data_IF_950558438532
#
_entry.id   IF_950558438532
#
_cell.length_a   1.000
_cell.length_b   1.000
_cell.length_c   1.000
_cell.angle_alpha   90.00
_cell.angle_beta   90.00
_cell.angle_gamma   90.00
#
_symmetry.space_group_name_H-M   'P 1'
#
loop_
_entity.id
_entity.type
_entity.pdbx_description
1 polymer ?
#
# COMPACT_ATOMS: atom_id res chain seq x y z
N UNK A 1 9.26 54.93 -25.72
CA UNK A 1 9.96 54.36 -24.62
C UNK A 1 9.86 52.66 -25.26
N UNK A 2 10.98 52.05 -25.72
CA UNK A 2 11.04 50.82 -25.59
C UNK A 2 10.90 50.09 -23.99
N UNK A 3 9.68 48.98 -23.84
CA UNK A 3 9.91 48.30 -22.78
C UNK A 3 11.16 47.18 -22.94
N UNK A 4 12.38 47.27 -22.11
CA UNK A 4 12.91 46.44 -22.28
C UNK A 4 12.34 44.98 -21.30
N UNK A 5 12.22 44.15 -22.18
CA UNK A 5 11.52 42.88 -21.65
C UNK A 5 12.43 41.82 -20.41
N UNK A 6 12.37 41.80 -19.69
CA UNK A 6 12.92 41.41 -18.62
C UNK A 6 13.06 39.94 -18.65
N UNK A 7 14.60 39.62 -18.80
CA UNK A 7 14.51 38.10 -19.01
C UNK A 7 14.10 37.35 -17.96
N UNK A 8 13.85 36.35 -18.66
CA UNK A 8 13.17 34.99 -17.81
C UNK A 8 14.60 34.50 -17.20
N UNK A 9 14.34 33.78 -15.80
CA UNK A 9 15.72 33.36 -14.75
C UNK A 9 14.88 32.41 -14.57
N UNK A 10 16.06 31.42 -14.87
CA UNK A 10 15.18 29.21 -14.32
C UNK A 10 16.50 29.00 -13.41
N UNK A 11 15.47 28.20 -12.18
CA UNK A 11 16.21 27.63 -11.16
C UNK A 11 17.67 26.68 -12.09
N UNK A 12 18.49 26.52 -11.29
CA UNK A 12 19.30 25.55 -12.01
C UNK A 12 19.09 23.96 -11.83
N UNK A 13 19.00 23.24 -12.91
CA UNK A 13 18.54 21.82 -12.99
C UNK A 13 19.68 20.96 -13.77
N UNK A 14 19.79 20.20 -12.87
CA UNK A 14 20.95 19.12 -12.84
C UNK A 14 20.19 17.52 -12.35
N UNK A 15 19.98 17.05 -13.71
CA UNK A 15 19.26 15.81 -13.31
C UNK A 15 20.34 14.90 -12.96
N UNK A 16 21.36 14.72 -13.40
CA UNK A 16 22.72 13.65 -13.05
C UNK A 16 23.63 13.94 -11.30
N UNK A 17 22.76 14.92 -10.96
CA UNK A 17 23.82 15.50 -9.47
C UNK A 17 23.38 14.52 -8.72
N UNK A 18 24.37 13.83 -8.23
CA UNK A 18 24.92 12.81 -6.97
C UNK A 18 24.38 13.04 -5.59
N UNK A 19 23.82 12.70 -5.53
CA UNK A 19 23.49 12.97 -3.74
C UNK A 19 24.83 12.24 -3.03
N UNK A 20 25.68 12.97 -2.24
CA UNK A 20 26.62 12.52 -1.22
C UNK A 20 26.32 11.60 -0.41
N UNK A 21 24.60 11.40 0.23
CA UNK A 21 24.03 10.66 1.05
C UNK A 21 22.42 10.44 0.91
N UNK A 22 22.42 9.27 -0.30
CA UNK A 22 21.03 9.24 -0.71
C UNK A 22 20.13 9.61 0.31
N UNK A 23 18.80 9.80 0.38
CA UNK A 23 17.70 9.61 1.05
C UNK A 23 16.90 8.85 1.60
N UNK A 24 16.98 8.32 2.52
CA UNK A 24 15.98 7.43 2.98
C UNK A 24 14.38 7.55 2.05
N UNK A 25 13.99 5.87 1.84
CA UNK A 25 12.73 6.17 1.69
C UNK A 25 11.55 6.66 2.42
N UNK A 26 11.84 6.44 3.62
CA UNK A 26 11.14 7.37 4.53
C UNK A 26 11.13 8.57 4.26
N UNK A 27 12.34 9.41 4.33
CA UNK A 27 12.23 10.92 4.11
C UNK A 27 11.88 11.39 3.17
N UNK A 28 11.25 10.56 1.86
CA UNK A 28 10.76 10.93 0.20
C UNK A 28 9.52 10.83 0.43
N UNK A 29 8.66 10.30 1.25
CA UNK A 29 7.55 10.00 2.11
C UNK A 29 6.69 11.46 2.38
N UNK A 30 5.85 12.31 2.02
CA UNK A 30 5.77 13.19 3.25
C UNK A 30 4.44 12.65 4.36
N UNK A 31 4.85 13.44 5.80
CA UNK A 31 4.19 12.75 7.19
C UNK A 31 2.65 12.35 6.90
N UNK A 32 2.11 13.44 6.20
CA UNK A 32 0.36 12.95 6.04
C UNK A 32 0.10 12.27 5.12
N UNK A 33 0.64 11.49 4.77
CA UNK A 33 0.75 10.68 3.32
C UNK A 33 -0.30 9.35 3.48
N UNK A 34 -1.37 9.16 2.99
CA UNK A 34 -2.32 7.67 3.25
C UNK A 34 -1.27 6.80 3.34
N UNK A 35 -0.11 6.47 2.93
CA UNK A 35 0.64 5.52 2.79
C UNK A 35 1.27 5.03 4.15
N UNK A 36 1.54 5.99 5.16
CA UNK A 36 1.77 5.93 6.33
C UNK A 36 0.71 5.04 6.90
N UNK A 37 -0.17 5.56 7.14
CA UNK A 37 -1.78 4.49 7.60
C UNK A 37 -2.19 3.93 7.20
N UNK A 38 -1.92 3.13 5.98
CA UNK A 38 -1.51 2.06 5.70
C UNK A 38 -0.92 0.95 6.60
N UNK A 39 0.57 1.55 6.43
CA UNK A 39 1.77 0.70 7.23
C UNK A 39 0.98 0.94 8.86
N UNK A 40 0.75 1.39 9.05
CA UNK A 40 0.71 1.59 10.78
C UNK A 40 -0.78 0.67 11.25
N UNK A 41 -1.96 0.75 10.64
CA UNK A 41 -3.09 0.21 10.61
C UNK A 41 -2.68 -1.71 10.00
N UNK A 42 -1.78 -1.95 9.03
CA UNK A 42 -1.61 -3.28 9.19
C UNK A 42 -0.33 -4.21 9.85
N UNK A 43 0.27 -3.15 10.67
CA UNK A 43 1.28 -3.34 10.83
C UNK A 43 0.79 -3.84 12.95
N UNK A 44 -0.18 -3.12 12.98
CA UNK A 44 -1.08 -3.91 14.21
C UNK A 44 -2.10 -4.73 14.25
N UNK A 45 -2.35 -5.44 12.83
CA UNK A 45 -3.44 -6.45 12.42
C UNK A 45 -3.00 -7.76 13.19
N UNK A 46 -3.90 -8.51 13.70
CA UNK A 46 -3.01 -9.79 14.14
C UNK A 46 -3.53 -10.58 12.41
N UNK A 47 -2.39 -11.77 12.55
CA UNK A 47 -2.51 -12.37 11.06
C UNK A 47 -2.23 -13.87 11.38
N UNK A 48 -2.41 -14.16 12.24
CA UNK A 48 -2.27 -15.84 12.82
C UNK A 48 -3.01 -16.85 11.58
N UNK A 49 -4.05 -16.26 11.41
CA UNK A 49 -4.91 -16.87 10.20
C UNK A 49 -4.28 -17.03 9.67
N UNK A 50 -3.66 -16.08 8.78
CA UNK A 50 -2.61 -15.95 7.36
C UNK A 50 -1.70 -17.37 7.74
N UNK A 51 -0.91 -16.87 8.76
CA UNK A 51 0.19 -17.64 9.04
C UNK A 51 0.23 -19.10 9.00
N UNK A 52 -0.90 -19.60 9.10
CA UNK A 52 -1.66 -20.81 9.69
C UNK A 52 -1.50 -21.54 8.40
N UNK A 53 -1.49 -21.05 6.67
CA UNK A 53 -1.78 -21.28 5.91
C UNK A 53 0.17 -21.65 5.17
N UNK A 54 0.73 -20.77 5.72
CA UNK A 54 1.91 -21.35 5.82
C UNK A 54 2.69 -22.39 5.45
N UNK A 55 2.95 -23.51 4.52
CA UNK A 55 3.82 -24.62 5.56
C UNK A 55 4.94 -24.37 5.34
N UNK A 56 5.17 -24.47 6.20
CA UNK A 56 7.53 -24.77 6.74
C UNK A 56 7.84 -25.82 5.39
N UNK A 57 9.12 -25.29 5.35
CA UNK A 57 9.73 -25.79 3.87
C UNK A 57 9.47 -25.02 2.44
N UNK A 58 10.44 -25.23 1.61
CA UNK A 58 10.47 -24.87 0.09
C UNK A 58 11.08 -23.44 0.26
N UNK A 59 11.15 -22.95 -0.66
CA UNK A 59 11.75 -21.26 -1.01
C UNK A 59 10.97 -20.16 -0.19
N UNK A 60 11.84 -19.01 0.03
CA UNK A 60 11.50 -18.02 1.36
C UNK A 60 9.99 -17.35 0.75
N UNK A 61 8.95 -17.52 1.02
CA UNK A 61 7.66 -16.86 1.18
C UNK A 61 7.95 -15.29 1.41
N UNK A 62 7.37 -14.23 0.86
CA UNK A 62 7.10 -12.91 1.56
C UNK A 62 6.48 -12.79 2.86
N UNK A 63 6.72 -11.77 3.31
CA UNK A 63 5.59 -11.68 4.72
C UNK A 63 4.20 -11.26 4.47
N UNK A 64 3.19 -11.76 5.50
CA UNK A 64 1.84 -11.58 4.95
C UNK A 64 1.62 -10.20 5.06
N UNK A 65 2.05 -9.41 5.85
CA UNK A 65 1.85 -8.13 6.13
C UNK A 65 1.98 -7.16 4.91
N UNK A 66 3.80 -7.36 4.12
CA UNK A 66 4.08 -7.09 2.94
C UNK A 66 3.18 -6.50 2.12
N UNK A 67 2.61 -8.14 1.68
CA UNK A 67 1.57 -8.44 0.70
C UNK A 67 0.22 -7.67 1.27
N UNK A 68 -0.52 -7.62 2.53
CA UNK A 68 -1.25 -6.56 2.60
C UNK A 68 -1.14 -5.54 2.42
N UNK A 69 0.02 -4.84 2.68
CA UNK A 69 0.03 -3.48 2.47
C UNK A 69 0.00 -2.97 1.12
N UNK A 70 0.73 -4.05 0.41
CA UNK A 70 0.77 -3.39 -1.37
C UNK A 70 -0.60 -3.80 -1.99
N UNK A 71 -1.60 -5.02 -1.48
CA UNK A 71 -2.87 -4.70 -1.72
C UNK A 71 -3.85 -3.90 -1.13
N UNK A 72 -3.73 -3.70 0.33
CA UNK A 72 -4.68 -2.49 0.58
C UNK A 72 -4.57 -1.28 -0.06
N UNK A 73 -2.93 -0.77 -0.44
CA UNK A 73 -3.01 0.31 -0.67
C UNK A 73 -3.04 0.59 -2.15
N UNK A 74 -3.00 -1.30 -3.05
CA UNK A 74 -3.62 -0.74 -4.03
C UNK A 74 -4.96 -0.83 -4.70
N UNK A 75 -5.76 -0.87 -3.79
CA UNK A 75 -7.35 -0.86 -3.75
C UNK A 75 -7.47 0.83 -3.47
N UNK A 76 -6.51 1.12 -2.68
CA UNK A 76 -6.79 2.91 -2.21
C UNK A 76 -6.74 3.84 -3.51
N UNK A 77 -5.70 3.40 -3.77
CA UNK A 77 -5.13 3.92 -5.30
C UNK A 77 -5.61 3.32 -6.44
N UNK A 78 -6.77 2.96 -6.53
CA UNK A 78 -7.54 2.16 -7.63
C UNK A 78 -6.48 1.05 -8.66
N UNK A 79 -5.52 0.35 -7.82
CA UNK A 79 -4.66 -0.37 -8.90
C UNK A 79 -4.92 -2.14 -8.06
N UNK A 80 -6.22 -2.18 -9.04
CA UNK A 80 -6.76 -3.67 -8.78
C UNK A 80 -5.86 -4.46 -9.61
N UNK A 81 -5.39 -4.66 -10.33
CA UNK A 81 -4.46 -5.92 -11.11
C UNK A 81 -3.19 -5.92 -10.43
N UNK A 82 -2.78 -7.45 -10.27
CA UNK A 82 -1.74 -8.38 -9.69
C UNK A 82 -0.29 -7.42 -10.53
N UNK A 83 -0.54 -7.47 -12.20
CA UNK A 83 0.60 -6.89 -12.87
C UNK A 83 1.16 -5.61 -12.56
N UNK A 84 -0.38 -4.63 -12.20
CA UNK A 84 -0.04 -3.39 -12.12
C UNK A 84 0.51 -3.35 -11.01
N UNK A 85 0.34 -3.81 -10.05
CA UNK A 85 0.88 -3.96 -8.39
C UNK A 85 1.97 -3.75 -8.35
N UNK A 86 2.80 -5.10 -9.13
CA UNK A 86 3.96 -5.52 -9.54
C UNK A 86 4.38 -4.48 -10.31
N UNK A 87 4.17 -4.05 -10.95
CA UNK A 87 5.01 -2.54 -11.61
C UNK A 87 4.97 -1.54 -11.05
N UNK A 88 4.14 -1.18 -10.06
CA UNK A 88 4.28 -0.27 -9.09
C UNK A 88 5.59 -0.23 -7.57
N UNK A 89 5.35 -1.85 -7.52
CA UNK A 89 6.63 -1.60 -6.45
C UNK A 89 7.76 -1.99 -6.92
N UNK A 90 7.74 -1.92 -8.39
CA UNK A 90 8.93 -1.95 -8.86
C UNK A 90 9.69 -0.41 -9.39
N UNK A 91 8.88 0.67 -9.24
CA UNK A 91 8.77 2.03 -9.70
C UNK A 91 8.07 3.06 -9.02
N UNK A 92 7.33 2.76 -7.67
CA UNK A 92 6.23 4.00 -7.46
C UNK A 92 7.29 3.66 -5.84
N UNK A 93 8.14 4.78 -5.01
CA UNK A 93 8.11 5.17 -4.10
C UNK A 93 6.94 4.55 -2.71
N UNK A 94 6.26 4.87 -2.58
CA UNK A 94 4.96 4.54 -1.62
C UNK A 94 4.90 2.53 -1.77
N UNK A 95 5.07 2.11 -2.75
CA UNK A 95 4.92 1.02 -2.66
C UNK A 95 6.20 0.41 -2.65
N UNK A 96 7.30 0.75 -3.29
CA UNK A 96 8.68 0.25 -2.80
C UNK A 96 8.88 0.25 -0.99
N UNK A 97 8.49 1.26 -0.26
CA UNK A 97 8.54 1.72 0.68
C UNK A 97 7.32 0.68 1.68
N UNK A 98 6.35 0.42 1.28
CA UNK A 98 5.46 -1.03 2.00
C UNK A 98 5.82 -2.15 1.76
N UNK A 99 6.55 -2.51 0.50
CA UNK A 99 7.17 -3.48 0.48
C UNK A 99 8.79 -3.88 0.91
N UNK A 100 9.00 -2.53 1.40
CA UNK A 100 10.74 -2.59 2.21
C UNK A 100 11.69 -3.64 1.00
N UNK A 101 11.60 -2.71 0.09
CA UNK A 101 12.50 -2.96 -1.38
C UNK A 101 12.26 -4.32 -2.02
N UNK A 102 11.38 -5.24 -1.91
CA UNK A 102 11.05 -6.47 -1.91
C UNK A 102 10.06 -6.39 -3.79
N UNK A 103 10.16 -7.24 -4.17
CA UNK A 103 9.50 -7.26 -5.37
C UNK A 103 8.63 -8.50 -5.99
N UNK A 104 7.84 -8.54 -5.50
CA UNK A 104 7.09 -9.50 -5.17
C UNK A 104 6.15 -9.78 -6.72
N UNK A 105 6.20 -10.99 -7.51
CA UNK A 105 6.08 -11.02 -8.91
C UNK A 105 4.61 -11.22 -8.64
N UNK A 106 3.33 -10.85 -9.91
CA UNK A 106 2.27 -10.67 -10.04
C UNK A 106 1.26 -12.26 -9.44
N UNK A 107 2.00 -13.55 -10.04
CA UNK A 107 1.80 -15.03 -9.73
C UNK A 107 1.35 -14.84 -8.08
N UNK A 108 2.72 -14.59 -7.38
CA UNK A 108 2.73 -14.38 -5.98
C UNK A 108 2.29 -13.39 -4.95
N UNK A 109 1.64 -12.46 -5.84
CA UNK A 109 0.50 -11.22 -5.25
C UNK A 109 -1.04 -11.96 -5.54
N UNK A 110 -1.28 -12.68 -7.25
CA UNK A 110 -2.54 -13.56 -7.49
C UNK A 110 -2.88 -14.35 -6.16
N UNK A 111 -1.70 -14.91 -5.70
CA UNK A 111 -1.92 -16.59 -4.92
C UNK A 111 -2.19 -16.09 -3.60
N UNK A 112 -1.59 -15.16 -3.16
CA UNK A 112 -1.70 -14.41 -1.69
C UNK A 112 -3.55 -14.27 -1.94
N UNK A 113 -3.76 -13.78 -2.63
CA UNK A 113 -4.95 -13.09 -2.36
C UNK A 113 -6.09 -14.29 -2.24
N UNK A 114 -6.25 -15.21 -3.45
CA UNK A 114 -7.09 -16.21 -3.62
C UNK A 114 -6.99 -17.28 -3.02
N UNK A 115 -5.65 -17.47 -2.15
CA UNK A 115 -5.49 -18.93 -1.26
C UNK A 115 -5.32 -18.67 0.17
N UNK A 116 -4.40 -17.35 0.46
CA UNK A 116 -3.90 -17.18 1.91
C UNK A 116 -5.10 -16.32 2.37
N UNK A 117 -5.86 -15.14 1.84
CA UNK A 117 -6.48 -14.20 2.00
C UNK A 117 -7.76 -14.12 2.13
N UNK A 118 -8.33 -14.75 1.00
CA UNK A 118 -9.57 -15.20 0.66
C UNK A 118 -10.68 -15.62 2.37
N UNK A 119 -10.34 -16.31 2.62
CA UNK A 119 -11.53 -17.17 3.79
C UNK A 119 -11.20 -16.22 4.84
N UNK A 120 -10.47 -15.51 5.28
CA UNK A 120 -9.81 -14.39 6.17
C UNK A 120 -10.21 -13.04 5.83
N UNK A 121 -10.41 -12.74 4.92
CA UNK A 121 -10.21 -12.01 4.48
C UNK A 121 -11.35 -10.22 4.87
N UNK A 122 -12.71 -11.25 5.59
CA UNK A 122 -13.82 -10.72 6.26
C UNK A 122 -13.20 -10.20 7.70
N UNK A 123 -11.98 -11.17 8.05
CA UNK A 123 -11.81 -10.95 9.65
C UNK A 123 -10.94 -9.77 9.71
N UNK A 124 -9.84 -9.97 8.47
CA UNK A 124 -8.88 -8.91 8.50
C UNK A 124 -9.46 -7.60 8.08
N UNK A 125 -10.45 -7.29 7.47
CA UNK A 125 -11.47 -6.44 7.45
C UNK A 125 -12.04 -5.65 8.22
N UNK A 126 -12.66 -6.44 9.46
CA UNK A 126 -13.68 -6.12 10.78
C UNK A 126 -12.31 -5.38 11.40
N UNK A 127 -11.48 -6.34 11.36
CA UNK A 127 -9.58 -5.67 11.98
C UNK A 127 -9.45 -4.49 11.68
N UNK A 128 -9.41 -4.06 10.50
CA UNK A 128 -8.82 -2.60 9.68
C UNK A 128 -9.71 -1.59 10.47
N UNK A 129 -11.17 -2.17 10.31
CA UNK A 129 -12.38 -1.11 10.29
C UNK A 129 -12.39 -0.75 11.81
N UNK A 130 -11.98 -1.57 12.93
CA UNK A 130 -11.81 -1.53 14.20
C UNK A 130 -10.65 -0.39 14.49
N UNK A 131 -9.46 -0.74 13.95
CA UNK A 131 -8.65 -0.09 14.06
C UNK A 131 -8.86 1.52 13.64
N UNK A 132 -9.16 1.62 12.42
CA UNK A 132 -9.60 3.22 12.24
C UNK A 132 -10.29 3.82 12.73
N UNK A 133 -11.50 3.46 13.18
CA UNK A 133 -12.23 3.51 14.48
C UNK A 133 -11.77 3.67 15.65
N UNK A 134 -10.62 2.93 16.34
CA UNK A 134 -10.14 3.48 17.54
C UNK A 134 -8.85 5.02 17.65
N UNK A 135 -8.06 4.85 16.21
CA UNK A 135 -7.68 5.97 15.84
C UNK A 135 -8.34 7.30 15.02
N UNK A 136 -9.48 7.05 15.28
CA UNK A 136 -10.36 8.58 14.64
C UNK A 136 -10.34 8.47 13.48
N UNK A 137 -9.80 7.86 12.60
CA UNK A 137 -9.91 7.69 11.80
C UNK A 137 -10.97 7.69 10.33
N UNK A 138 -12.01 6.93 11.23
CA UNK A 138 -13.82 6.45 11.07
C UNK A 138 -14.57 6.98 11.77
N UNK A 139 -15.63 7.76 11.62
CA UNK A 139 -16.56 7.59 12.11
C UNK A 139 -18.21 6.88 12.02
N UNK A 140 -18.03 5.82 12.73
CA UNK A 140 -19.17 4.81 12.32
C UNK A 140 -20.76 5.49 12.50
N UNK A 141 -21.28 6.75 12.97
CA UNK A 141 -22.56 6.74 12.79
C UNK A 141 -23.04 6.69 11.55
N UNK A 142 -22.94 6.81 10.03
CA UNK A 142 -23.85 6.35 9.20
C UNK A 142 -22.54 5.53 8.62
N UNK A 143 -23.96 4.09 8.53
CA UNK A 143 -23.52 2.73 7.48
C UNK A 143 -24.55 3.15 6.38
N UNK A 144 -24.26 3.40 5.51
CA UNK A 144 -24.64 3.29 3.95
C UNK A 144 -24.45 1.75 3.44
N UNK A 145 -25.38 1.40 3.62
CA UNK A 145 -25.54 -0.36 2.74
C UNK A 145 -25.98 -0.35 1.91
N UNK A 146 -24.89 0.10 0.52
CA UNK A 146 -25.62 -0.07 -0.94
C UNK A 146 -26.36 -1.45 -1.17
N UNK A 147 -27.36 -1.99 -1.83
CA UNK A 147 -27.80 -2.98 -2.32
C UNK A 147 -27.32 -3.66 -2.81
N UNK A 148 -25.81 -3.89 -3.83
CA UNK A 148 -25.00 -4.56 -3.86
C UNK A 148 -24.73 -5.39 -2.65
N UNK A 149 -24.21 -4.95 -1.82
CA UNK A 149 -23.43 -5.62 -0.28
C UNK A 149 -24.60 -6.29 0.16
N UNK A 150 -25.83 -6.83 -0.60
CA UNK A 150 -26.89 -7.75 -0.09
C UNK A 150 -26.28 -9.02 -0.61
N UNK A 151 -25.81 -9.46 -1.24
CA UNK A 151 -25.52 -10.52 -2.11
C UNK A 151 -24.37 -11.15 -1.74
N UNK A 152 -23.59 -10.72 -0.78
CA UNK A 152 -22.92 -11.44 0.70
C UNK A 152 -23.53 -12.59 1.81
N UNK A 153 -24.73 -12.02 1.57
CA UNK A 153 -25.37 -12.58 3.07
C UNK A 153 -26.36 -14.25 2.41
N UNK A 154 -25.48 -14.84 1.65
CA UNK A 154 -25.46 -16.60 1.55
C UNK A 154 -24.29 -17.07 1.54
#
# INVERSE_FOLDING_TARGET
MSKRRRKATFKAYNPDQLSLLPPSLEDLIPANHVVRVVRSVIDQLNIDNILKKYKGGGASSYHPKLMLKILVYGYLSNTYSSRKIEQSVQSNIHYMWLAGMETPDHNTINRFRTEKLKDVLKEVFAQVVTLMVEQGLVDIKTIYIDGTLSLIHI
#
